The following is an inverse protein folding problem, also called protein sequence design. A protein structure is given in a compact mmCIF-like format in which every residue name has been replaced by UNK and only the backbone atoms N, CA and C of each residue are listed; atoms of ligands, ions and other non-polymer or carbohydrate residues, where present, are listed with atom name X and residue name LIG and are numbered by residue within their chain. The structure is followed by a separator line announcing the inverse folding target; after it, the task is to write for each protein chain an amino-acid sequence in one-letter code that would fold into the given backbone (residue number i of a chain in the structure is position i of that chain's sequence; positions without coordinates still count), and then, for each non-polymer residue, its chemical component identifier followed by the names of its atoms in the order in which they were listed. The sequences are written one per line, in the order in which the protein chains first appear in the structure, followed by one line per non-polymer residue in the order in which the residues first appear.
data_IF_893456030164
#
_entry.id   IF_893456030164
#
_cell.length_a   1.000
_cell.length_b   1.000
_cell.length_c   1.000
_cell.angle_alpha   90.00
_cell.angle_beta   90.00
_cell.angle_gamma   90.00
#
_symmetry.space_group_name_H-M   'P 1'
#
loop_
_entity.id
_entity.type
_entity.pdbx_description
1 polymer ?
#
# COMPACT_ATOMS: atom_id res chain seq x y z
N UNK A 1 42.04 18.54 44.78
CA UNK A 1 40.80 19.03 45.74
C UNK A 1 39.71 17.53 45.02
N UNK A 2 39.28 16.88 45.98
CA UNK A 2 38.57 15.13 45.38
C UNK A 2 37.51 15.69 45.78
N UNK A 3 36.08 15.59 44.79
CA UNK A 3 34.84 15.70 45.28
C UNK A 3 34.09 14.18 44.93
N UNK A 4 33.99 13.28 45.44
CA UNK A 4 32.92 11.89 45.42
C UNK A 4 31.84 12.25 44.61
N UNK A 5 31.78 11.55 44.22
CA UNK A 5 30.31 11.65 43.80
C UNK A 5 30.09 9.73 43.72
N UNK A 6 28.89 9.94 44.73
CA UNK A 6 28.69 7.73 44.70
C UNK A 6 27.37 7.36 43.54
N UNK A 7 27.91 6.33 43.08
CA UNK A 7 26.71 5.81 42.66
C UNK A 7 25.57 5.00 43.34
N UNK A 8 24.58 5.25 43.21
CA UNK A 8 23.58 4.55 43.85
C UNK A 8 22.80 3.46 43.09
N UNK A 9 22.59 2.57 43.85
CA UNK A 9 22.16 0.96 43.53
C UNK A 9 20.51 1.22 43.61
N UNK A 10 20.66 0.19 42.10
CA UNK A 10 18.49 0.37 41.70
C UNK A 10 18.25 -1.03 41.21
N UNK A 11 18.59 -1.90 42.07
CA UNK A 11 18.26 -3.65 41.64
C UNK A 11 17.72 -3.78 40.31
N UNK A 12 17.86 -4.95 39.61
CA UNK A 12 17.63 -4.86 38.17
C UNK A 12 15.93 -5.70 38.75
N UNK A 13 15.40 -5.73 36.98
CA UNK A 13 14.63 -6.82 37.00
C UNK A 13 14.58 -7.26 35.27
N UNK A 14 15.61 -8.50 34.90
CA UNK A 14 15.33 -8.62 33.19
C UNK A 14 14.00 -8.88 33.08
N UNK A 15 13.68 -8.12 31.96
CA UNK A 15 12.49 -8.49 31.43
C UNK A 15 12.34 -9.21 30.16
N UNK A 16 12.00 -10.33 30.63
CA UNK A 16 11.60 -11.80 30.19
C UNK A 16 10.28 -11.35 29.18
N UNK A 17 11.10 -11.81 28.16
CA UNK A 17 10.27 -11.98 26.57
C UNK A 17 9.20 -12.60 26.63
N UNK A 18 8.27 -12.84 27.56
CA UNK A 18 7.07 -13.92 27.81
C UNK A 18 6.03 -13.31 28.59
N UNK A 19 5.31 -12.82 28.18
CA UNK A 19 3.86 -12.88 28.86
C UNK A 19 3.02 -12.03 27.89
N UNK A 20 2.07 -12.52 27.03
CA UNK A 20 0.72 -11.53 26.15
C UNK A 20 0.89 -12.85 25.52
N UNK A 21 -0.45 -14.20 25.15
CA UNK A 21 -1.77 -13.20 25.76
C UNK A 21 -2.22 -14.80 26.18
N UNK A 22 -2.82 -14.83 27.44
CA UNK A 22 -3.48 -16.06 28.57
C UNK A 22 -5.24 -15.76 28.72
N UNK A 23 -5.90 -15.66 27.61
CA UNK A 23 -7.04 -15.22 28.49
C UNK A 23 -7.86 -16.41 28.07
N UNK A 24 -8.84 -17.01 28.51
CA UNK A 24 -10.31 -17.60 29.27
C UNK A 24 -10.46 -19.15 28.40
N UNK A 25 -9.52 -19.87 29.77
CA UNK A 25 -10.78 -21.09 29.05
C UNK A 25 -11.32 -21.01 30.38
N UNK A 26 -13.07 -20.98 30.02
CA UNK A 26 -13.88 -21.30 31.61
C UNK A 26 -15.30 -20.98 30.54
N UNK A 27 -16.19 -22.04 30.14
CA UNK A 27 -16.71 -23.57 30.62
C UNK A 27 -18.12 -23.89 30.25
N UNK A 28 -18.62 -24.64 29.56
CA UNK A 28 -19.43 -25.38 29.49
C UNK A 28 -19.43 -26.97 29.27
N UNK A 29 -19.60 -27.50 29.86
CA UNK A 29 -19.65 -29.17 29.99
C UNK A 29 -20.95 -29.65 29.03
N UNK A 30 -21.40 -30.06 27.96
CA UNK A 30 -22.46 -30.95 27.82
C UNK A 30 -22.17 -32.39 27.15
N UNK A 31 -22.93 -32.94 27.30
CA UNK A 31 -22.72 -34.38 27.07
C UNK A 31 -23.08 -35.38 25.61
N UNK A 32 -21.73 -36.08 25.59
CA UNK A 32 -21.21 -37.04 24.74
C UNK A 32 -21.95 -37.36 24.03
N UNK A 33 -22.48 -38.16 22.64
CA UNK A 33 -21.18 -39.01 22.48
C UNK A 33 -20.13 -39.69 21.52
N UNK A 34 -18.99 -40.87 21.67
CA UNK A 34 -18.44 -41.86 20.86
C UNK A 34 -17.86 -40.89 19.47
N UNK A 35 -16.71 -41.44 19.71
CA UNK A 35 -15.62 -41.90 18.66
C UNK A 35 -15.78 -41.54 17.11
N UNK A 36 -15.29 -41.04 16.85
CA UNK A 36 -14.06 -41.05 15.33
C UNK A 36 -13.12 -41.09 15.90
N UNK A 37 -11.79 -41.73 15.92
CA UNK A 37 -10.69 -41.16 15.60
C UNK A 37 -10.02 -41.00 14.10
N UNK A 38 -10.58 -39.82 13.55
CA UNK A 38 -9.85 -39.30 12.78
C UNK A 38 -8.63 -39.22 12.68
N UNK A 39 -7.75 -39.88 12.88
CA UNK A 39 -6.22 -40.09 12.75
C UNK A 39 -5.94 -38.33 12.02
N UNK A 40 -5.86 -37.23 12.15
CA UNK A 40 -5.10 -36.64 12.23
C UNK A 40 -3.78 -36.41 12.20
N UNK A 41 -3.11 -37.52 10.84
CA UNK A 41 -2.36 -37.22 9.87
C UNK A 41 -1.34 -36.29 10.62
N UNK A 42 -0.66 -36.08 11.19
CA UNK A 42 0.11 -34.47 11.10
C UNK A 42 0.92 -34.77 10.27
N UNK A 43 0.17 -33.76 9.78
CA UNK A 43 0.96 -33.15 7.60
C UNK A 43 1.99 -32.59 8.69
N UNK A 44 3.26 -33.07 8.90
CA UNK A 44 4.15 -31.60 8.88
C UNK A 44 4.57 -30.39 8.13
N UNK A 45 3.43 -29.53 8.82
CA UNK A 45 3.40 -28.24 8.40
C UNK A 45 5.18 -27.61 8.00
N UNK A 46 5.43 -28.00 7.29
CA UNK A 46 6.86 -27.58 6.83
C UNK A 46 7.20 -25.66 7.50
N UNK A 47 8.31 -25.82 7.79
CA UNK A 47 8.13 -24.16 8.84
C UNK A 47 8.07 -23.62 7.60
N UNK A 48 7.34 -22.02 7.25
CA UNK A 48 7.50 -21.43 6.00
C UNK A 48 9.20 -21.13 5.99
N UNK A 49 9.57 -20.70 4.83
CA UNK A 49 10.81 -20.56 4.12
C UNK A 49 10.35 -19.12 4.29
N UNK A 50 11.94 -18.47 4.68
CA UNK A 50 11.87 -16.60 5.34
C UNK A 50 11.51 -16.25 4.16
N UNK A 51 11.04 -16.61 2.91
CA UNK A 51 10.10 -16.15 1.29
C UNK A 51 8.69 -15.87 1.65
N UNK A 52 8.32 -17.24 2.22
CA UNK A 52 6.84 -17.38 2.08
C UNK A 52 6.66 -16.54 3.33
N UNK A 53 7.39 -16.55 4.52
CA UNK A 53 6.82 -15.72 5.81
C UNK A 53 6.58 -13.97 5.16
N UNK A 54 7.99 -13.95 4.06
CA UNK A 54 7.38 -12.24 3.95
C UNK A 54 6.58 -11.92 2.83
N UNK A 55 6.34 -13.05 2.02
CA UNK A 55 5.26 -12.85 1.15
C UNK A 55 3.91 -12.55 2.06
N UNK A 56 3.66 -13.78 2.96
CA UNK A 56 2.63 -13.76 4.01
C UNK A 56 2.52 -12.49 4.57
N UNK A 57 3.19 -11.45 4.95
CA UNK A 57 3.16 -10.45 5.64
C UNK A 57 2.85 -9.34 4.77
N UNK A 58 3.07 -9.42 3.25
CA UNK A 58 3.37 -8.46 2.25
C UNK A 58 1.56 -8.60 2.24
N UNK A 59 1.10 -9.70 2.18
CA UNK A 59 -0.32 -10.21 1.61
C UNK A 59 -1.02 -9.22 2.73
N UNK A 60 -0.60 -9.57 4.26
CA UNK A 60 -1.36 -9.21 5.13
C UNK A 60 -1.19 -7.44 5.34
N UNK A 61 -0.18 -6.56 4.88
CA UNK A 61 -0.52 -5.39 4.79
C UNK A 61 -0.87 -4.73 3.61
N UNK A 62 -1.32 -5.83 2.49
CA UNK A 62 -1.72 -5.29 1.37
C UNK A 62 -3.30 -5.41 1.63
N UNK A 63 -3.94 -6.46 2.58
CA UNK A 63 -4.85 -6.45 3.48
C UNK A 63 -5.45 -4.92 4.21
N UNK A 64 -4.61 -5.10 4.71
CA UNK A 64 -5.12 -4.05 6.04
C UNK A 64 -4.77 -2.21 5.34
N UNK A 65 -4.12 -2.23 3.98
CA UNK A 65 -4.06 -1.06 3.35
C UNK A 65 -5.38 -1.15 2.47
N UNK A 66 -5.99 -2.35 1.64
CA UNK A 66 -7.09 -2.12 1.05
C UNK A 66 -8.31 -1.66 2.19
N UNK A 67 -8.10 -2.06 3.67
CA UNK A 67 -9.26 -1.98 4.53
C UNK A 67 -9.11 -0.35 4.44
N UNK A 68 -8.04 0.22 4.49
CA UNK A 68 -7.73 1.98 5.32
C UNK A 68 -8.26 2.57 3.82
N UNK A 69 -8.12 1.94 2.74
CA UNK A 69 -8.52 3.21 2.13
C UNK A 69 -9.65 2.53 0.58
N UNK A 70 -11.07 2.03 1.05
CA UNK A 70 -12.25 1.98 0.45
C UNK A 70 -12.38 2.50 -0.41
N UNK A 71 -12.61 1.78 -1.79
CA UNK A 71 -12.70 2.39 -2.92
C UNK A 71 -11.31 2.67 -4.14
N UNK A 72 -10.57 2.42 -3.03
CA UNK A 72 -9.09 1.97 -4.03
C UNK A 72 -8.87 0.58 -4.60
N UNK A 73 -9.51 -0.42 -5.40
CA UNK A 73 -10.00 -1.32 -5.52
C UNK A 73 -8.57 -2.17 -6.12
N UNK A 74 -7.82 -1.37 -6.46
CA UNK A 74 -6.21 -2.33 -6.93
C UNK A 74 -5.21 -2.11 -5.94
N UNK A 75 -4.69 -3.01 -5.10
CA UNK A 75 -3.54 -2.91 -4.49
C UNK A 75 -2.74 -3.66 -4.77
N UNK A 76 -1.10 -2.78 -4.84
CA UNK A 76 -0.53 -3.34 -6.06
C UNK A 76 0.88 -3.32 -5.15
N UNK A 77 2.69 -4.18 -5.45
CA UNK A 77 3.65 -3.87 -5.07
C UNK A 77 3.79 -5.05 -4.65
N UNK A 78 5.52 -4.90 -3.85
CA UNK A 78 5.73 -6.37 -3.13
C UNK A 78 7.21 -6.24 -2.51
N UNK A 79 7.85 -6.90 -2.67
CA UNK A 79 9.31 -6.87 -2.24
C UNK A 79 10.66 -6.46 -2.91
N UNK A 80 11.19 -6.28 -3.06
CA UNK A 80 12.28 -5.63 -3.97
C UNK A 80 13.56 -5.44 -3.23
N UNK A 81 14.37 -6.46 -3.93
CA UNK A 81 16.00 -6.69 -3.17
C UNK A 81 16.76 -5.56 -3.89
N UNK A 82 17.36 -4.70 -3.19
CA UNK A 82 18.69 -4.11 -4.03
C UNK A 82 19.79 -4.97 -4.11
N UNK A 83 20.51 -4.62 -4.90
CA UNK A 83 21.95 -5.46 -5.42
C UNK A 83 22.60 -4.88 -4.84
N UNK A 84 22.78 -4.25 -3.62
CA UNK A 84 23.61 -4.64 -2.78
C UNK A 84 23.23 -4.58 -0.98
N UNK A 85 22.64 -5.70 -0.89
CA UNK A 85 21.83 -6.26 0.38
C UNK A 85 20.82 -6.11 0.91
N UNK A 86 20.56 -4.54 0.84
CA UNK A 86 19.65 -3.60 1.13
C UNK A 86 18.24 -4.55 0.25
N UNK A 87 16.82 -4.27 0.97
CA UNK A 87 15.40 -4.37 0.02
C UNK A 87 14.55 -3.38 0.34
N UNK A 88 13.37 -3.01 -0.11
CA UNK A 88 12.08 -2.54 0.06
C UNK A 88 11.26 -3.15 -0.15
N UNK A 89 10.19 -2.68 0.67
CA UNK A 89 8.52 -3.11 0.51
C UNK A 89 8.02 -2.06 0.10
N UNK A 90 7.36 -1.92 -1.00
CA UNK A 90 6.59 -0.65 -1.69
C UNK A 90 5.36 -1.50 -2.05
N UNK A 91 4.24 -0.65 -1.42
CA UNK A 91 2.63 -1.28 -1.62
C UNK A 91 1.70 0.01 -2.12
N UNK A 92 0.49 0.01 -3.33
CA UNK A 92 0.35 1.11 -3.72
C UNK A 92 -1.25 0.92 -3.81
N UNK A 93 -1.93 1.65 -3.61
CA UNK A 93 -3.44 1.48 -3.38
C UNK A 93 -4.03 2.34 -4.44
N UNK A 94 -4.14 1.70 -5.58
CA UNK A 94 -4.79 2.84 -6.80
C UNK A 94 -6.21 2.58 -7.30
N UNK A 95 -7.17 3.72 -7.51
CA UNK A 95 -7.97 3.53 -8.64
C UNK A 95 -7.87 2.66 -9.63
N UNK A 96 -8.79 1.72 -9.99
CA UNK A 96 -8.66 0.90 -11.66
C UNK A 96 -8.02 1.84 -12.02
N UNK A 97 -7.29 2.36 -13.87
CA UNK A 97 -6.85 3.34 -14.26
C UNK A 97 -7.88 3.36 -15.21
N UNK A 98 -8.13 4.72 -15.45
CA UNK A 98 -9.65 4.94 -17.04
C UNK A 98 -8.83 5.15 -17.89
N UNK A 99 -8.74 4.02 -19.09
CA UNK A 99 -8.61 4.36 -19.95
C UNK A 99 -8.79 5.61 -21.24
N UNK A 100 -7.61 6.13 -21.27
CA UNK A 100 -8.05 7.39 -22.49
C UNK A 100 -8.53 7.24 -23.20
N UNK A 101 -9.77 8.35 -23.42
CA UNK A 101 -11.05 8.06 -24.86
C UNK A 101 -10.81 9.12 -25.33
N UNK A 102 -9.97 9.64 -25.85
CA UNK A 102 -9.52 10.73 -26.74
C UNK A 102 -9.26 12.63 -25.91
N UNK A 103 -8.43 13.01 -26.71
CA UNK A 103 -8.70 14.57 -26.03
C UNK A 103 -10.05 15.06 -25.52
N UNK A 104 -9.34 16.24 -24.38
CA UNK A 104 -11.06 16.28 -23.60
C UNK A 104 -10.51 17.05 -22.50
N UNK A 105 -11.32 17.34 -21.32
CA UNK A 105 -10.79 17.62 -20.10
C UNK A 105 -11.48 16.07 -19.31
N UNK A 106 -10.35 16.30 -18.55
CA UNK A 106 -10.17 14.89 -17.57
C UNK A 106 -9.76 15.28 -15.80
N UNK A 107 -10.43 14.87 -15.06
CA UNK A 107 -9.80 14.98 -14.03
C UNK A 107 -8.63 14.08 -13.92
N UNK A 108 -7.52 14.41 -12.65
CA UNK A 108 -6.27 14.05 -12.71
C UNK A 108 -5.77 13.51 -11.62
N UNK A 109 -4.89 13.04 -10.94
CA UNK A 109 -4.74 13.12 -9.37
C UNK A 109 -3.54 13.39 -9.73
N UNK A 110 -3.33 14.81 -9.33
CA UNK A 110 -2.03 15.81 -9.28
C UNK A 110 -0.89 15.44 -8.34
N UNK A 111 -0.25 15.08 -8.22
CA UNK A 111 0.84 14.69 -7.14
C UNK A 111 1.66 16.17 -7.23
N UNK A 112 2.04 16.81 -7.91
CA UNK A 112 2.88 18.06 -7.81
C UNK A 112 2.31 18.51 -6.32
N UNK A 113 0.95 18.94 -6.30
CA UNK A 113 -0.29 19.64 -5.63
C UNK A 113 -0.48 18.88 -4.58
N UNK A 114 0.03 18.04 -4.01
CA UNK A 114 -0.27 17.24 -2.40
C UNK A 114 -1.62 16.42 -2.74
N UNK A 115 -1.03 15.68 -3.98
CA UNK A 115 -2.62 14.56 -4.09
C UNK A 115 -3.90 15.29 -4.10
N UNK A 116 -3.91 16.26 -4.52
CA UNK A 116 -5.63 16.94 -5.14
C UNK A 116 -5.75 16.84 -6.27
N UNK A 117 -7.24 16.43 -6.57
CA UNK A 117 -7.89 16.25 -8.21
C UNK A 117 -7.71 17.35 -8.64
N UNK A 118 -7.12 17.51 -9.91
CA UNK A 118 -7.13 18.65 -10.73
C UNK A 118 -7.90 18.86 -12.25
N UNK A 119 -8.39 19.62 -12.89
CA UNK A 119 -8.87 19.17 -14.11
C UNK A 119 -7.78 19.87 -15.01
N UNK A 120 -7.94 19.19 -16.02
CA UNK A 120 -6.75 18.96 -16.94
C UNK A 120 -7.23 18.92 -18.60
N UNK A 121 -6.90 19.71 -19.40
CA UNK A 121 -6.90 19.33 -21.07
C UNK A 121 -6.09 18.41 -21.46
N UNK A 122 -6.76 17.09 -21.56
CA UNK A 122 -4.85 16.10 -21.78
C UNK A 122 -5.13 15.72 -23.35
N UNK A 123 -4.13 15.56 -24.39
CA UNK A 123 -4.10 15.49 -25.59
C UNK A 123 -3.12 14.34 -25.18
N UNK A 124 -3.17 13.71 -26.72
CA UNK A 124 -1.92 12.50 -27.05
C UNK A 124 -0.84 13.53 -28.00
N UNK A 125 0.42 13.56 -27.94
CA UNK A 125 1.48 13.58 -28.42
C UNK A 125 2.81 13.30 -28.43
N UNK A 126 3.14 12.38 -29.55
CA UNK A 126 4.14 12.16 -30.11
C UNK A 126 5.69 13.15 -29.72
N UNK A 127 6.11 12.43 -29.26
CA UNK A 127 7.48 12.12 -28.54
C UNK A 127 8.77 11.68 -29.58
N UNK A 128 9.35 12.43 -30.57
CA UNK A 128 10.70 12.10 -31.63
C UNK A 128 11.80 11.56 -30.66
N UNK A 129 12.08 12.40 -29.78
CA UNK A 129 13.36 11.49 -28.24
C UNK A 129 13.04 10.41 -28.09
N UNK A 130 11.81 9.92 -27.66
CA UNK A 130 11.51 8.66 -27.15
C UNK A 130 10.59 7.90 -27.90
N UNK A 131 10.49 8.43 -29.23
CA UNK A 131 9.44 7.52 -30.44
C UNK A 131 8.55 6.77 -29.89
N UNK A 132 7.63 7.32 -28.70
CA UNK A 132 6.28 7.10 -28.70
C UNK A 132 5.69 8.42 -27.83
N UNK A 133 4.16 8.01 -28.04
CA UNK A 133 3.12 8.62 -27.73
C UNK A 133 3.09 8.93 -26.24
N UNK A 134 2.97 10.13 -25.61
CA UNK A 134 2.72 10.51 -24.18
C UNK A 134 1.60 11.20 -23.92
N UNK A 135 0.30 11.21 -23.14
CA UNK A 135 -0.76 12.42 -22.63
C UNK A 135 0.12 13.16 -22.21
N UNK A 136 -0.06 14.51 -22.50
CA UNK A 136 -0.28 15.76 -22.19
C UNK A 136 -1.09 16.10 -21.49
N UNK A 137 -1.13 17.58 -20.36
CA UNK A 137 -2.44 18.00 -20.04
C UNK A 137 -2.00 19.95 -19.57
N UNK A 138 -2.91 20.23 -19.73
CA UNK A 138 -2.83 21.72 -20.16
C UNK A 138 -3.54 21.61 -18.83
N UNK A 139 -3.12 22.70 -17.47
CA UNK A 139 -3.86 22.62 -16.40
C UNK A 139 -5.40 23.45 -16.52
N UNK A 140 -6.10 23.42 -16.00
CA UNK A 140 -7.24 24.04 -16.32
C UNK A 140 -7.99 25.33 -14.83
N UNK A 141 -8.01 26.16 -14.63
CA UNK A 141 -8.27 26.54 -13.70
C UNK A 141 -8.74 28.02 -13.84
N UNK A 142 -10.17 27.76 -13.18
CA UNK A 142 -11.00 29.65 -13.13
C UNK A 142 -11.48 29.52 -15.00
N UNK A 143 -11.40 28.61 -15.82
CA UNK A 143 -11.90 29.04 -17.14
C UNK A 143 -10.70 29.34 -17.83
N UNK A 144 -9.52 28.88 -17.63
CA UNK A 144 -8.38 29.44 -18.28
C UNK A 144 -7.40 28.04 -18.35
N UNK A 145 -6.62 27.41 -19.50
CA UNK A 145 -5.63 26.66 -19.37
C UNK A 145 -4.69 26.99 -19.58
N UNK A 146 -3.49 26.53 -18.67
CA UNK A 146 -2.43 26.90 -17.85
C UNK A 146 -1.37 26.34 -18.54
N UNK A 147 -0.37 26.96 -19.04
CA UNK A 147 1.07 26.53 -19.23
C UNK A 147 2.00 26.79 -18.81
N UNK A 148 3.23 25.97 -18.46
CA UNK A 148 3.65 24.72 -19.48
C UNK A 148 2.31 23.67 -19.35
N UNK A 149 1.93 22.34 -20.70
CA UNK A 149 2.00 21.37 -20.63
C UNK A 149 2.66 20.62 -19.51
N UNK A 150 2.09 19.73 -18.89
CA UNK A 150 2.72 18.20 -18.23
C UNK A 150 2.49 17.45 -18.69
N UNK A 151 3.14 16.25 -18.40
CA UNK A 151 3.08 14.74 -18.63
C UNK A 151 2.10 14.30 -17.82
N UNK A 152 0.99 13.46 -18.01
CA UNK A 152 -0.24 13.07 -17.33
C UNK A 152 0.70 10.86 -17.87
N UNK A 153 0.78 10.89 -16.37
CA UNK A 153 0.19 9.19 -16.10
C UNK A 153 -1.13 8.64 -16.15
N UNK A 154 -1.00 7.84 -17.39
CA UNK A 154 -2.72 7.33 -17.73
C UNK A 154 -3.35 6.77 -16.51
N UNK A 155 -2.52 5.97 -15.68
CA UNK A 155 -3.17 5.64 -14.43
C UNK A 155 -3.44 6.40 -13.05
N UNK A 156 -3.09 7.78 -13.74
CA UNK A 156 -4.16 8.53 -12.76
C UNK A 156 -4.65 9.66 -12.93
N UNK A 157 -5.38 9.01 -14.35
CA UNK A 157 -6.48 10.00 -14.91
C UNK A 157 -7.89 8.97 -14.24
N UNK A 158 -9.04 9.84 -13.29
CA UNK A 158 -9.47 9.15 -12.58
C UNK A 158 -11.03 9.26 -13.16
N UNK A 159 -11.15 10.23 -14.15
CA UNK A 159 -12.27 10.13 -15.44
C UNK A 159 -12.18 11.35 -16.48
N UNK A 160 -13.14 10.87 -17.73
CA UNK A 160 -13.13 12.01 -18.28
C UNK A 160 -14.64 12.84 -18.15
N UNK A 161 -14.64 14.57 -18.31
CA UNK A 161 -15.30 15.03 -18.00
C UNK A 161 -16.31 15.42 -19.36
N UNK A 162 -17.27 14.68 -19.24
CA UNK A 162 -19.04 14.70 -20.25
C UNK A 162 -19.40 16.28 -19.69
N UNK A 163 -18.99 16.95 -21.30
CA UNK A 163 -19.62 18.65 -20.83
C UNK A 163 -18.39 19.44 -20.88
N UNK A 164 -17.12 19.47 -20.50
CA UNK A 164 -16.00 20.13 -20.59
C UNK A 164 -15.81 20.64 -18.92
N UNK A 165 -14.71 21.39 -18.81
CA UNK A 165 -14.37 21.76 -17.35
C UNK A 165 -15.71 22.97 -16.74
N UNK A 166 -16.29 22.34 -15.38
CA UNK A 166 -16.88 23.55 -14.83
C UNK A 166 -16.57 24.46 -14.19
#
# INVERSE_FOLDING_TARGET
MQTDHKPESGKGASLSRRTFLQFAAAGSAATLPAVAEAATAKIPQLPLTDQQQLDACIDQLKAILQQMHPGYDHIDGGYQAHKMGGAAVILEASRPPVEWSGPGFYEVEDHHRRNVEGVFWVVREWSDMDRRFYLCGLYHHRGQLHSPSVSINPRRIIRKLEGGAA
#
